data_IF_161703909867
#
_entry.id   IF_161703909867
#
_cell.length_a   1.000
_cell.length_b   1.000
_cell.length_c   1.000
_cell.angle_alpha   90.00
_cell.angle_beta   90.00
_cell.angle_gamma   90.00
#
_symmetry.space_group_name_H-M   'P 1'
#
loop_
_entity.id
_entity.type
_entity.pdbx_description
1 polymer ?
#
# COMPACT_ATOMS: atom_id res chain seq x y z
N UNK A 1 8.74 -11.09 16.78
CA UNK A 1 7.84 -11.34 16.31
C UNK A 1 6.46 -11.03 16.36
N UNK A 2 5.37 -10.29 15.82
CA UNK A 2 4.05 -10.11 15.89
C UNK A 2 2.64 -11.10 15.32
N UNK A 3 2.04 -11.12 16.02
CA UNK A 3 1.14 -11.76 15.67
C UNK A 3 -0.40 -10.84 15.45
N UNK A 4 -1.34 -11.30 14.12
CA UNK A 4 -2.12 -10.27 14.26
C UNK A 4 -3.19 -10.34 15.62
N UNK A 5 -3.09 -11.34 16.07
CA UNK A 5 -3.61 -11.50 17.56
C UNK A 5 -2.86 -10.79 18.41
N UNK A 6 -2.15 -9.81 18.53
CA UNK A 6 -1.49 -8.96 19.77
C UNK A 6 -1.90 -7.74 19.85
N UNK A 7 -2.91 -7.48 18.75
CA UNK A 7 -3.59 -6.18 18.11
C UNK A 7 -5.01 -6.71 18.08
N UNK A 8 -5.48 -7.99 18.85
CA UNK A 8 -6.65 -7.86 18.39
C UNK A 8 -7.19 -7.79 20.33
N UNK A 9 -8.56 -6.88 20.34
CA UNK A 9 -8.65 -7.29 21.79
C UNK A 9 -9.91 -8.87 22.11
N UNK A 10 -9.31 -8.65 23.51
CA UNK A 10 -9.93 -10.02 24.15
C UNK A 10 -11.80 -9.57 23.74
N UNK A 11 -12.34 -10.89 23.77
CA UNK A 11 -12.13 -12.20 23.42
C UNK A 11 -11.20 -12.31 21.95
N UNK A 12 -11.55 -11.79 21.06
CA UNK A 12 -10.92 -11.87 19.38
C UNK A 12 -9.80 -12.54 19.19
N UNK A 13 -8.64 -12.20 20.25
CA UNK A 13 -7.25 -12.50 20.38
C UNK A 13 -6.98 -13.78 20.49
N UNK A 14 -7.99 -14.35 21.45
CA UNK A 14 -8.06 -15.69 22.11
C UNK A 14 -8.95 -16.73 21.19
N UNK A 15 -10.09 -16.56 20.17
CA UNK A 15 -10.18 -17.08 19.33
C UNK A 15 -9.59 -17.16 18.26
N UNK A 16 -8.90 -15.91 17.80
CA UNK A 16 -8.06 -15.93 16.64
C UNK A 16 -6.96 -16.93 16.75
N UNK A 17 -6.17 -16.90 18.06
CA UNK A 17 -5.05 -17.81 18.52
C UNK A 17 -5.33 -19.47 18.37
N UNK A 18 -6.49 -19.30 18.92
CA UNK A 18 -7.28 -20.94 18.92
C UNK A 18 -7.50 -21.51 17.04
N UNK A 19 -8.19 -20.94 16.51
CA UNK A 19 -8.34 -20.79 15.05
C UNK A 19 -6.66 -21.12 14.09
N UNK A 20 -5.70 -19.93 14.65
CA UNK A 20 -4.79 -19.88 14.15
C UNK A 20 -3.35 -20.33 15.03
N UNK A 21 -3.17 -21.59 15.49
CA UNK A 21 -2.31 -21.83 15.99
C UNK A 21 -0.86 -21.79 16.02
N UNK A 22 0.49 -20.68 16.17
CA UNK A 22 1.61 -20.10 16.27
C UNK A 22 2.50 -22.18 15.90
N UNK A 23 2.46 -22.28 14.60
CA UNK A 23 3.63 -23.81 14.57
C UNK A 23 5.41 -23.37 14.62
N UNK A 24 5.82 -22.05 14.48
CA UNK A 24 6.75 -21.88 13.72
C UNK A 24 7.24 -21.74 15.29
N UNK A 25 8.75 -22.18 15.10
CA UNK A 25 9.94 -23.05 16.18
C UNK A 25 10.59 -22.04 15.46
N UNK A 26 11.02 -20.54 16.49
CA UNK A 26 11.61 -19.38 16.64
C UNK A 26 13.19 -19.99 17.48
N UNK A 27 13.90 -19.13 16.63
CA UNK A 27 15.60 -19.24 17.25
C UNK A 27 15.51 -17.99 18.66
N UNK A 28 16.17 -18.68 19.74
CA UNK A 28 16.49 -17.63 20.79
C UNK A 28 16.48 -16.59 20.77
N UNK A 29 17.09 -16.18 19.69
CA UNK A 29 17.24 -14.45 19.49
C UNK A 29 15.67 -13.98 19.39
N UNK A 30 15.13 -14.68 18.91
CA UNK A 30 13.69 -13.72 18.30
C UNK A 30 13.15 -13.33 19.49
N UNK A 31 12.38 -12.10 19.66
CA UNK A 31 11.80 -11.30 20.50
C UNK A 31 10.05 -11.65 19.86
N UNK A 32 9.16 -11.84 21.05
CA UNK A 32 7.83 -12.01 20.69
C UNK A 32 7.21 -10.11 20.96
N UNK A 33 6.20 -9.94 20.32
CA UNK A 33 6.17 -8.47 20.31
C UNK A 33 5.72 -8.27 21.73
N UNK A 34 5.21 -8.72 22.65
CA UNK A 34 5.21 -8.24 23.99
C UNK A 34 6.26 -8.53 24.88
N UNK A 35 7.28 -8.98 24.47
CA UNK A 35 8.78 -8.68 25.44
C UNK A 35 9.49 -7.49 24.63
N UNK A 36 9.45 -7.03 23.30
CA UNK A 36 9.32 -6.18 22.96
C UNK A 36 8.90 -4.83 23.96
N UNK A 37 7.76 -4.87 23.67
CA UNK A 37 6.73 -3.50 24.28
C UNK A 37 7.53 -3.57 25.97
N UNK A 38 7.95 -4.35 26.26
CA UNK A 38 8.01 -4.89 27.48
C UNK A 38 9.62 -4.21 28.39
N UNK A 39 10.52 -4.42 26.78
CA UNK A 39 11.49 -4.00 27.04
C UNK A 39 11.77 -2.45 26.84
N UNK A 40 10.94 -1.89 26.21
CA UNK A 40 10.75 -0.33 25.70
C UNK A 40 9.95 0.47 26.50
N UNK A 41 9.36 -0.17 28.19
CA UNK A 41 8.58 0.46 28.83
C UNK A 41 9.37 1.45 30.12
N UNK A 42 9.19 2.52 30.04
CA UNK A 42 10.12 3.74 30.83
C UNK A 42 11.41 4.14 29.90
N UNK A 43 11.57 3.50 28.46
CA UNK A 43 13.11 3.68 27.95
C UNK A 43 12.42 5.37 27.23
N UNK A 44 13.75 6.78 27.12
CA UNK A 44 13.78 7.60 26.63
C UNK A 44 13.64 7.73 25.14
N UNK A 45 12.59 8.04 24.29
CA UNK A 45 12.89 7.60 22.51
C UNK A 45 13.60 8.91 22.68
N UNK A 46 14.76 9.07 22.33
CA UNK A 46 15.28 9.93 21.23
C UNK A 46 15.37 9.66 19.49
N UNK A 47 15.04 10.65 19.49
CA UNK A 47 14.83 10.38 17.84
C UNK A 47 16.53 10.36 17.49
N UNK A 48 16.78 9.28 16.85
CA UNK A 48 17.95 9.18 15.78
C UNK A 48 18.30 10.43 15.11
N UNK A 49 19.50 11.19 14.50
CA UNK A 49 19.88 12.09 13.64
C UNK A 49 19.07 11.86 12.26
N UNK A 50 18.69 12.53 11.54
CA UNK A 50 18.41 12.20 9.76
C UNK A 50 19.39 11.66 9.12
N UNK A 51 19.75 10.81 8.67
CA UNK A 51 20.65 10.68 7.68
C UNK A 51 20.24 9.68 6.36
N UNK A 52 19.89 10.38 5.32
CA UNK A 52 19.50 9.96 4.00
C UNK A 52 20.00 9.37 3.44
N UNK A 53 20.83 8.89 3.76
CA UNK A 53 21.62 7.24 3.47
C UNK A 53 21.09 5.91 4.08
N UNK A 54 20.69 6.22 5.16
CA UNK A 54 20.17 5.32 5.99
C UNK A 54 19.02 4.11 5.58
N UNK A 55 19.90 2.96 5.25
CA UNK A 55 18.82 2.26 5.02
C UNK A 55 17.43 1.90 5.62
N UNK A 56 16.37 2.69 5.57
CA UNK A 56 15.48 2.41 6.05
C UNK A 56 14.30 0.75 6.13
N UNK A 57 14.70 0.14 4.71
CA UNK A 57 13.68 -1.05 4.67
C UNK A 57 14.95 -1.99 3.68
N UNK A 58 14.78 -3.50 3.54
CA UNK A 58 15.23 -4.18 2.81
C UNK A 58 13.96 -4.86 2.11
N UNK A 59 13.74 -4.58 0.63
CA UNK A 59 12.90 -5.16 -0.25
C UNK A 59 12.73 -6.10 -1.02
N UNK A 60 12.94 -7.23 -1.10
CA UNK A 60 13.13 -7.76 -2.27
C UNK A 60 13.08 -8.16 -3.92
N UNK A 61 13.81 -8.27 -4.66
CA UNK A 61 13.50 -7.87 -6.40
C UNK A 61 12.72 -9.40 -6.38
N UNK A 62 11.47 -9.48 -7.11
CA UNK A 62 10.91 -10.48 -7.56
C UNK A 62 11.70 -11.22 -8.97
N UNK A 63 12.66 -11.50 -8.61
CA UNK A 63 14.10 -12.38 -9.64
C UNK A 63 13.02 -13.06 -10.71
N UNK A 64 13.06 -13.02 -12.11
CA UNK A 64 12.47 -14.06 -12.68
C UNK A 64 13.82 -15.12 -13.75
N UNK A 65 14.72 -14.62 -12.93
CA UNK A 65 16.00 -15.38 -13.75
C UNK A 65 17.28 -15.64 -12.34
N UNK A 66 16.45 -15.44 -11.30
CA UNK A 66 18.21 -15.83 -10.16
C UNK A 66 16.92 -15.80 -8.92
N UNK A 67 18.28 -16.01 -7.54
CA UNK A 67 17.81 -15.77 -6.15
C UNK A 67 17.12 -14.28 -5.86
N UNK A 68 16.26 -14.14 -5.44
CA UNK A 68 15.87 -12.37 -4.96
C UNK A 68 16.52 -11.70 -4.37
N UNK A 69 17.11 -10.89 -5.19
CA UNK A 69 17.84 -9.78 -4.29
C UNK A 69 17.48 -8.87 -3.21
N UNK A 70 18.05 -8.49 -2.31
CA UNK A 70 17.60 -7.40 -1.60
C UNK A 70 18.12 -6.31 -1.96
N UNK A 71 17.14 -5.78 -1.91
CA UNK A 71 17.39 -3.72 -2.17
C UNK A 71 17.30 -3.03 -0.98
N UNK A 72 18.32 -2.08 -0.66
CA UNK A 72 18.24 -1.06 0.20
C UNK A 72 17.35 -0.16 -0.01
N UNK A 73 16.44 0.62 0.61
CA UNK A 73 15.99 1.76 0.14
C UNK A 73 16.27 2.61 1.52
N UNK A 74 16.11 4.12 1.32
CA UNK A 74 16.71 4.83 2.19
C UNK A 74 15.61 5.71 2.14
N UNK A 75 15.62 6.72 3.39
CA UNK A 75 14.58 7.46 3.51
C UNK A 75 14.23 8.15 2.94
N UNK A 76 15.27 8.49 2.26
CA UNK A 76 15.57 9.50 1.11
C UNK A 76 14.70 9.07 -0.45
N UNK A 77 14.99 7.91 -0.37
CA UNK A 77 14.57 7.32 -2.00
C UNK A 77 12.58 7.92 -1.44
N UNK A 78 12.12 7.16 -0.33
CA UNK A 78 10.70 7.21 -0.05
C UNK A 78 9.86 8.55 0.00
N UNK A 79 11.03 9.91 0.05
CA UNK A 79 11.13 11.35 0.70
C UNK A 79 10.79 11.94 -1.13
N UNK A 80 11.29 11.14 -1.84
CA UNK A 80 11.58 11.55 -3.49
C UNK A 80 10.62 11.27 -3.77
N UNK A 81 9.96 10.10 -3.85
CA UNK A 81 8.80 9.77 -4.63
C UNK A 81 7.62 10.44 -4.18
N UNK A 82 7.41 10.75 -2.92
CA UNK A 82 6.33 11.95 -2.51
C UNK A 82 6.86 13.10 -2.70
N UNK A 83 7.90 13.81 -2.94
CA UNK A 83 7.55 14.97 -3.74
C UNK A 83 7.94 14.96 -5.06
N UNK A 84 8.04 13.76 -5.81
CA UNK A 84 7.35 13.89 -7.13
C UNK A 84 6.16 13.66 -7.45
N UNK A 85 4.95 12.79 -6.92
CA UNK A 85 3.82 12.86 -6.73
C UNK A 85 3.30 14.09 -5.98
N UNK A 86 3.74 15.20 -5.11
CA UNK A 86 3.32 15.92 -4.49
C UNK A 86 3.69 17.22 -5.84
N UNK A 87 4.26 17.11 -7.14
CA UNK A 87 4.46 17.95 -7.61
C UNK A 87 3.38 17.82 -8.97
N UNK A 88 2.25 16.87 -8.73
CA UNK A 88 1.35 16.82 -9.62
C UNK A 88 0.18 17.28 -8.81
N UNK A 89 -0.13 18.40 -8.21
CA UNK A 89 -0.86 19.28 -7.36
C UNK A 89 -2.69 19.01 -8.13
N UNK A 90 -2.54 18.27 -9.54
CA UNK A 90 -3.82 18.69 -9.98
C UNK A 90 -4.20 17.12 -10.02
N UNK A 91 -3.68 16.03 -9.72
CA UNK A 91 -3.94 14.80 -9.43
C UNK A 91 -4.76 14.38 -8.29
N UNK A 92 -4.41 14.98 -7.26
CA UNK A 92 -4.44 14.47 -5.91
C UNK A 92 -4.97 15.90 -4.71
N UNK A 93 -6.37 15.18 -4.82
CA UNK A 93 -6.88 16.59 -3.41
C UNK A 93 -7.13 16.27 -1.94
N UNK A 94 -6.75 16.73 -1.16
CA UNK A 94 -6.84 16.98 0.34
C UNK A 94 -8.53 16.29 0.25
N UNK A 95 -8.27 14.92 1.16
CA UNK A 95 -9.31 14.84 1.73
C UNK A 95 -9.72 13.44 0.62
N UNK A 96 -9.39 13.44 -0.49
CA UNK A 96 -9.70 12.32 -1.38
C UNK A 96 -9.22 10.64 -0.52
N UNK A 97 -9.94 10.00 -1.09
CA UNK A 97 -10.10 8.31 -0.57
C UNK A 97 -8.72 7.80 -1.54
N UNK A 98 -8.03 7.64 -0.80
CA UNK A 98 -7.25 6.55 -1.62
C UNK A 98 -7.38 4.86 -0.94
N UNK A 99 -7.58 4.39 -2.05
CA UNK A 99 -7.92 2.39 -1.98
C UNK A 99 -6.60 2.05 -2.17
N UNK A 100 -5.79 1.56 -0.95
CA UNK A 100 -4.28 0.59 -0.44
C UNK A 100 -4.86 -0.81 -1.18
N UNK A 101 -5.16 -1.64 -1.93
CA UNK A 101 -5.14 -2.64 -2.45
C UNK A 101 -3.68 -3.33 -2.88
N UNK A 102 -2.25 -3.05 -2.93
CA UNK A 102 -1.25 -3.34 -3.44
C UNK A 102 -0.53 -3.98 -2.09
N UNK A 103 -0.13 -5.18 -2.03
CA UNK A 103 1.09 -5.64 -1.29
C UNK A 103 1.76 -4.91 -0.35
N UNK A 104 2.01 -4.76 0.67
CA UNK A 104 3.05 -4.07 1.30
C UNK A 104 4.53 -4.33 1.16
N UNK A 105 4.47 -6.01 1.15
CA UNK A 105 5.99 -6.52 1.16
C UNK A 105 6.76 -6.63 -0.57
N UNK A 106 6.27 -5.33 -1.50
CA UNK A 106 6.84 -5.03 -2.55
C UNK A 106 6.89 -3.73 -2.63
N UNK A 107 7.93 -3.29 -3.20
CA UNK A 107 8.27 -1.55 -3.65
C UNK A 107 7.08 -0.34 -3.70
N UNK A 108 6.48 -1.18 -4.81
CA UNK A 108 5.12 -0.42 -5.43
C UNK A 108 4.37 -0.32 -4.22
N UNK A 109 4.11 -1.08 -3.17
CA UNK A 109 2.52 -1.20 -2.47
C UNK A 109 3.90 -0.69 -0.83
N UNK A 110 4.52 -1.17 -0.78
CA UNK A 110 5.29 0.14 0.22
C UNK A 110 5.20 1.11 0.07
N UNK A 111 5.99 1.58 -0.65
CA UNK A 111 6.26 3.06 -1.01
C UNK A 111 4.65 3.91 -1.22
N UNK A 112 3.24 3.21 -1.91
CA UNK A 112 2.18 3.85 -2.31
C UNK A 112 1.05 3.38 -0.93
N UNK A 113 1.75 2.83 0.04
CA UNK A 113 0.79 2.09 1.19
C UNK A 113 1.44 2.25 2.48
N UNK A 114 2.38 1.55 2.83
CA UNK A 114 2.88 0.84 4.54
C UNK A 114 3.49 2.01 4.68
N UNK A 115 4.61 2.65 3.85
CA UNK A 115 5.34 3.67 4.08
C UNK A 115 4.99 4.98 5.14
N UNK A 116 3.61 5.14 4.65
CA UNK A 116 1.97 5.46 5.40
C UNK A 116 1.96 5.80 6.97
N UNK A 117 2.00 4.57 7.58
CA UNK A 117 1.98 4.04 8.74
C UNK A 117 2.28 4.02 9.27
N UNK A 118 3.87 3.62 9.35
CA UNK A 118 4.71 3.67 10.47
C UNK A 118 5.77 4.62 11.03
N UNK A 119 5.15 5.75 10.11
CA UNK A 119 6.24 6.94 11.17
C UNK A 119 5.61 7.40 11.63
N UNK A 120 4.14 7.60 11.88
CA UNK A 120 3.58 8.28 13.54
C UNK A 120 4.39 8.24 15.23
N UNK A 121 5.46 7.72 14.76
CA UNK A 121 5.91 7.15 15.90
C UNK A 121 7.35 8.12 15.81
N UNK A 122 7.86 9.01 14.76
CA UNK A 122 9.50 9.47 14.86
C UNK A 122 9.03 10.68 14.33
N UNK A 123 9.14 11.62 15.43
CA UNK A 123 9.22 12.94 15.81
C UNK A 123 10.24 13.79 14.99
N UNK A 124 10.42 13.13 13.56
CA UNK A 124 11.65 14.17 12.58
C UNK A 124 11.18 14.68 11.46
N UNK A 125 10.95 15.99 11.74
CA UNK A 125 10.32 17.33 10.99
C UNK A 125 10.21 17.09 9.87
N UNK A 126 10.97 16.51 9.31
CA UNK A 126 11.47 16.24 7.45
C UNK A 126 10.82 14.85 6.62
N UNK A 127 9.99 14.02 6.95
CA UNK A 127 9.94 12.87 5.90
C UNK A 127 8.52 12.57 6.04
N UNK A 128 7.54 13.17 5.05
CA UNK A 128 6.38 13.55 4.87
C UNK A 128 5.90 12.71 4.02
N UNK A 129 5.28 11.60 3.84
CA UNK A 129 4.50 9.98 2.63
C UNK A 129 3.48 10.78 2.26
N UNK A 130 3.38 9.78 0.83
CA UNK A 130 2.71 10.48 0.01
C UNK A 130 1.22 10.84 0.36
N UNK A 131 -0.10 9.88 1.00
CA UNK A 131 -1.46 10.52 1.44
C UNK A 131 -1.21 11.39 2.87
N UNK A 132 -0.03 11.33 3.67
CA UNK A 132 -0.24 12.37 4.55
C UNK A 132 0.22 13.46 4.49
N UNK A 133 1.25 13.85 3.03
CA UNK A 133 1.89 14.79 2.30
C UNK A 133 0.60 15.38 1.72
N UNK A 134 -0.16 14.77 1.20
CA UNK A 134 -1.31 15.24 0.57
C UNK A 134 -2.82 15.26 1.25
N UNK A 135 -2.63 15.04 2.24
CA UNK A 135 -3.92 14.88 3.25
C UNK A 135 -4.90 14.03 2.79
N UNK A 136 -4.45 12.67 1.94
CA UNK A 136 -5.66 11.70 1.88
C UNK A 136 -5.83 10.75 2.90
N UNK A 137 -7.32 10.71 2.46
CA UNK A 137 -7.87 9.50 3.20
C UNK A 137 -7.47 8.01 3.04
N UNK A 138 -6.83 7.16 3.59
CA UNK A 138 -6.65 5.52 3.20
C UNK A 138 -7.14 4.94 3.84
N UNK A 139 -7.94 4.02 2.91
CA UNK A 139 -8.95 2.68 2.74
C UNK A 139 -7.70 1.78 3.05
N UNK A 140 -7.72 1.14 3.84
CA UNK A 140 -6.21 0.13 4.05
C UNK A 140 -7.40 -1.13 3.51
N UNK A 141 -6.92 -2.04 2.73
CA UNK A 141 -7.35 -3.56 2.38
C UNK A 141 -6.51 -4.64 2.45
N UNK A 142 -5.86 -4.91 3.86
CA UNK A 142 -4.45 -5.71 3.90
C UNK A 142 -4.48 -7.30 3.23
N UNK A 143 -5.75 -7.78 2.84
CA UNK A 143 -6.10 -8.56 2.12
C UNK A 143 -6.98 -9.00 0.88
N UNK A 144 -6.23 -8.22 -0.06
CA UNK A 144 -7.86 -8.14 -1.49
C UNK A 144 -7.70 -9.61 -1.91
N UNK A 145 -9.40 -9.57 -2.03
CA UNK A 145 -10.00 -10.74 -2.58
C UNK A 145 -10.08 -10.27 -3.79
N UNK A 146 -9.39 -10.71 -5.35
CA UNK A 146 -9.75 -9.82 -6.42
C UNK A 146 -11.25 -10.01 -6.80
N UNK A 147 -12.08 -10.98 -6.13
CA UNK A 147 -13.33 -11.47 -7.14
C UNK A 147 -14.15 -10.05 -5.79
N UNK A 148 -13.52 -9.69 -4.98
CA UNK A 148 -14.34 -8.52 -4.40
C UNK A 148 -14.52 -7.25 -4.29
N UNK A 149 -12.90 -7.22 -5.24
CA UNK A 149 -12.64 -5.50 -5.72
C UNK A 149 -13.76 -4.49 -6.42
N UNK A 150 -14.62 -5.19 -7.06
CA UNK A 150 -15.95 -4.29 -7.23
C UNK A 150 -17.00 -3.41 -5.93
N UNK A 151 -16.76 -4.62 -5.15
CA UNK A 151 -17.94 -4.40 -4.14
C UNK A 151 -17.41 -4.03 -3.16
N UNK A 152 -16.03 -3.35 -2.89
CA UNK A 152 -15.16 -2.90 -2.20
C UNK A 152 -14.73 -1.02 -2.57
N UNK A 153 -15.05 -1.41 -4.14
CA UNK A 153 -15.11 0.16 -5.09
C UNK A 153 -15.89 1.19 -4.49
N UNK A 154 -17.83 0.03 -4.54
CA UNK A 154 -18.38 0.60 -5.06
C UNK A 154 -19.18 0.78 -3.24
N UNK A 155 -18.49 -0.01 -2.23
CA UNK A 155 -18.50 1.12 -0.64
C UNK A 155 -17.94 1.78 -0.38
N UNK A 156 -16.71 1.78 -0.59
CA UNK A 156 -16.14 3.01 0.23
C UNK A 156 -15.59 4.30 -0.79
N UNK A 157 -16.22 3.72 -2.30
CA UNK A 157 -16.12 5.22 -3.70
C UNK A 157 -14.66 5.66 -3.63
N UNK A 158 -13.37 5.20 -3.66
CA UNK A 158 -12.26 5.52 -3.65
C UNK A 158 -12.33 6.56 -5.40
N UNK A 159 -11.57 7.71 -4.64
CA UNK A 159 -11.35 8.64 -5.70
C UNK A 159 -9.76 8.15 -6.42
N UNK A 160 -9.02 7.66 -5.42
CA UNK A 160 -7.68 7.23 -6.47
C UNK A 160 -7.51 5.67 -5.69
N UNK A 161 -6.52 4.74 -6.86
CA UNK A 161 -6.41 3.85 -6.31
C UNK A 161 -5.39 3.51 -7.34
N UNK A 162 -4.21 2.83 -6.55
CA UNK A 162 -2.76 2.15 -6.70
C UNK A 162 -3.01 0.50 -7.08
N UNK A 163 -2.95 -0.08 -8.54
CA UNK A 163 -3.33 -1.02 -8.50
C UNK A 163 -2.65 -2.10 -9.83
N UNK A 164 -2.21 -3.20 -10.30
CA UNK A 164 -1.73 -3.58 -11.12
C UNK A 164 -2.54 -3.83 -12.50
N UNK A 165 -2.26 -3.90 -13.32
CA UNK A 165 -3.63 -4.04 -14.73
C UNK A 165 -4.35 -5.17 -14.67
N UNK A 166 -3.88 -6.31 -13.83
CA UNK A 166 -5.24 -7.30 -13.72
C UNK A 166 -6.54 -6.82 -12.13
N UNK A 167 -6.14 -5.79 -11.73
CA UNK A 167 -7.15 -5.15 -10.78
C UNK A 167 -7.95 -4.46 -11.82
N UNK A 168 -7.46 -3.55 -12.73
CA UNK A 168 -8.81 -3.20 -13.50
C UNK A 168 -9.55 -3.53 -14.72
N UNK A 169 -8.71 -4.78 -15.18
CA UNK A 169 -9.25 -5.77 -15.82
C UNK A 169 -10.41 -6.69 -15.25
N UNK A 170 -10.40 -7.15 -13.78
CA UNK A 170 -11.13 -7.28 -12.95
C UNK A 170 -12.21 -6.56 -12.99
N UNK A 171 -11.76 -5.70 -12.54
CA UNK A 171 -12.57 -4.34 -11.96
C UNK A 171 -13.98 -4.21 -13.38
N UNK A 172 -13.09 -4.10 -14.51
CA UNK A 172 -13.93 -3.99 -15.35
C UNK A 172 -15.07 -5.53 -16.24
N UNK A 173 -14.49 -6.33 -15.82
CA UNK A 173 -15.22 -7.66 -16.10
C UNK A 173 -16.54 -8.08 -14.65
N UNK A 174 -16.52 -7.30 -13.26
CA UNK A 174 -17.13 -7.69 -12.94
C UNK A 174 -18.50 -7.31 -12.72
N UNK A 175 -19.71 -7.95 -12.57
CA UNK A 175 -21.03 -7.77 -13.21
C UNK A 175 -21.64 -6.75 -12.26
N UNK A 176 -21.23 -6.61 -10.99
CA UNK A 176 -21.79 -5.75 -9.78
C UNK A 176 -21.16 -4.23 -10.14
N UNK A 177 -20.82 -3.96 -11.30
CA UNK A 177 -20.23 -2.42 -11.51
C UNK A 177 -20.60 -2.14 -12.55
N UNK A 178 -21.35 -3.16 -14.11
CA UNK A 178 -21.63 -2.77 -15.10
C UNK A 178 -22.85 -1.83 -15.29
N UNK A 179 -23.43 -1.04 -14.48
CA UNK A 179 -23.93 -0.38 -14.32
C UNK A 179 -24.46 0.52 -13.24
N UNK A 180 -23.40 0.77 -12.62
CA UNK A 180 -22.88 2.20 -11.45
C UNK A 180 -22.40 2.87 -12.31
N UNK A 181 -22.61 4.28 -11.47
CA UNK A 181 -21.55 5.51 -11.61
C UNK A 181 -20.47 5.21 -10.87
N UNK A 182 -19.32 5.37 -12.08
CA UNK A 182 -18.11 5.69 -11.29
C UNK A 182 -17.34 6.68 -10.89
N UNK A 183 -18.30 7.75 -11.55
CA UNK A 183 -17.65 9.46 -11.79
C UNK A 183 -17.24 9.84 -10.81
N UNK A 184 -17.02 9.43 -9.17
CA UNK A 184 -16.25 9.48 -8.32
C UNK A 184 -14.43 8.82 -8.09
N UNK A 185 -14.08 8.39 -9.31
CA UNK A 185 -12.88 8.04 -9.82
C UNK A 185 -12.42 9.11 -10.35
N UNK A 186 -11.36 9.59 -9.85
CA UNK A 186 -10.73 10.88 -10.15
C UNK A 186 -9.25 10.20 -10.79
N UNK A 187 -8.53 8.93 -10.41
CA UNK A 187 -6.94 8.89 -10.63
C UNK A 187 -6.87 7.46 -9.99
N UNK A 188 -7.19 6.86 -11.37
CA UNK A 188 -6.48 5.16 -11.09
C UNK A 188 -5.33 4.63 -11.76
N UNK A 189 -4.61 4.60 -11.33
CA UNK A 189 -3.16 4.26 -11.88
C UNK A 189 -2.53 2.68 -11.65
N UNK A 190 -2.12 2.15 -12.91
CA UNK A 190 -1.62 1.03 -12.69
C UNK A 190 -0.40 1.01 -12.87
N UNK A 191 0.38 -0.13 -12.14
CA UNK A 191 1.90 -0.05 -12.36
C UNK A 191 2.26 -1.51 -12.18
N UNK A 192 3.51 -2.01 -11.92
CA UNK A 192 4.08 -3.43 -11.35
C UNK A 192 4.10 -4.68 -12.22
N UNK A 193 3.46 -4.33 -13.74
CA UNK A 193 3.17 -5.35 -15.00
C UNK A 193 3.26 -4.58 -16.36
N UNK A 194 3.06 -5.28 -17.44
CA UNK A 194 2.62 -4.82 -18.11
C UNK A 194 1.24 -5.02 -18.87
N UNK A 195 0.98 -4.07 -19.45
CA UNK A 195 -0.74 -4.30 -19.78
C UNK A 195 -0.74 -4.26 -21.84
N UNK A 196 -1.69 -5.39 -22.41
CA UNK A 196 -1.32 -5.10 -23.86
C UNK A 196 -1.90 -3.86 -24.05
N UNK A 197 -1.76 -2.97 -25.28
CA UNK A 197 -3.07 -1.91 -25.43
C UNK A 197 -4.30 -2.43 -25.80
N UNK A 198 -4.59 -3.60 -26.19
CA UNK A 198 -6.41 -3.85 -26.16
C UNK A 198 -6.52 -4.28 -24.98
N UNK A 199 -6.15 -4.83 -23.76
CA UNK A 199 -6.70 -4.56 -22.28
C UNK A 199 -6.98 -3.12 -21.75
N UNK A 200 -5.56 -2.35 -22.12
CA UNK A 200 -6.01 -0.72 -21.75
C UNK A 200 -7.03 -0.58 -22.45
N UNK A 201 -7.25 -0.50 -23.51
CA UNK A 201 -8.40 0.21 -24.53
C UNK A 201 -9.56 -0.26 -23.87
N UNK A 202 -9.76 -1.28 -23.65
CA UNK A 202 -10.64 -2.30 -22.79
C UNK A 202 -11.69 -1.55 -21.44
N UNK A 203 -10.64 -1.52 -20.82
CA UNK A 203 -10.32 -0.83 -19.37
C UNK A 203 -10.85 0.52 -19.34
N UNK A 204 -10.08 1.31 -20.30
CA UNK A 204 -10.78 3.12 -20.64
C UNK A 204 -11.57 2.96 -21.27
N UNK A 205 -12.32 2.16 -22.28
CA UNK A 205 -13.22 2.59 -22.45
C UNK A 205 -14.87 1.86 -21.57
N UNK A 206 -14.36 0.94 -20.38
CA UNK A 206 -15.35 0.94 -19.36
C UNK A 206 -15.50 1.66 -18.92
N UNK A 207 -14.14 2.29 -18.19
CA UNK A 207 -13.90 3.67 -17.30
C UNK A 207 -15.10 4.99 -18.03
N UNK A 208 -14.79 5.20 -19.18
CA UNK A 208 -15.28 6.51 -19.95
C UNK A 208 -17.00 5.62 -19.73
N UNK A 209 -17.57 4.41 -19.92
CA UNK A 209 -19.00 4.63 -20.01
C UNK A 209 -19.55 4.18 -19.11
N UNK A 210 -18.52 4.87 -17.68
CA UNK A 210 -19.32 4.55 -16.44
C UNK A 210 -19.17 6.15 -15.40
N UNK A 211 -18.85 7.16 -16.58
CA UNK A 211 -18.54 8.54 -16.20
C UNK A 211 -17.74 8.28 -15.82
N UNK A 212 -15.95 8.04 -16.03
CA UNK A 212 -14.96 8.44 -15.15
C UNK A 212 -14.47 9.59 -16.17
N UNK A 213 -14.20 10.65 -16.11
CA UNK A 213 -13.31 11.41 -16.60
C UNK A 213 -12.46 11.22 -17.49
N UNK A 214 -11.15 10.74 -16.48
CA UNK A 214 -9.56 10.39 -16.55
C UNK A 214 -9.84 8.48 -17.77
N UNK A 215 -8.45 8.63 -18.06
CA UNK A 215 -8.60 6.97 -18.50
C UNK A 215 -7.21 6.83 -17.23
N UNK A 216 -7.30 5.48 -17.34
CA UNK A 216 -6.36 5.03 -16.27
C UNK A 216 -4.93 5.22 -17.04
N UNK A 217 -4.34 5.98 -15.49
CA UNK A 217 -2.78 6.27 -15.96
C UNK A 217 -1.61 4.87 -16.11
N UNK A 218 -1.22 4.74 -16.49
CA UNK A 218 -0.05 3.84 -15.99
C UNK A 218 1.29 4.43 -15.92
N UNK A 219 1.96 3.81 -14.75
CA UNK A 219 3.27 4.15 -14.15
C UNK A 219 4.27 2.85 -14.55
N UNK A 220 5.65 3.03 -14.02
CA UNK A 220 6.81 2.33 -14.55
C UNK A 220 7.51 2.35 -12.99
N UNK A 221 8.24 1.08 -12.82
CA UNK A 221 9.16 1.53 -11.27
C UNK A 221 9.36 0.15 -11.67
N UNK A 222 10.70 0.24 -10.62
CA UNK A 222 11.49 -0.90 -10.49
C UNK A 222 11.83 -0.97 -8.50
N UNK A 223 11.95 -1.71 -7.98
CA UNK A 223 12.19 -1.87 -6.72
C UNK A 223 13.84 -0.94 -6.61
N UNK A 224 14.57 -0.66 -7.29
CA UNK A 224 15.83 -0.23 -7.30
C UNK A 224 15.77 1.47 -7.82
N UNK A 225 14.81 1.79 -8.20
CA UNK A 225 14.36 3.38 -8.70
C UNK A 225 12.87 3.52 -8.31
#
# INVERSE_FOLDING_TARGET
VLSPADSLPFPLSVGYKMTNPDKNKYKSNVLHWKQFLEGGEGQSTAAEPYDPGHACVVVHTGGTTGSPKGVMLTDNSFTAIAQQFSAYDTLFQKGQKLMNIMPPFIAYGYACGVHLLAHQALHAAHVVHLPMVLGLTVVIIPNLDPAKLGSLVLKYKPEIMFGVPAHYQQLAADPKVQKKDLSFIHNYAAGGDAISLGAEKTVNEFLASHNVAYPMAQGYGMTEV
#
